data_IF_239112773366
#
_entry.id   IF_239112773366
#
_cell.length_a   1.000
_cell.length_b   1.000
_cell.length_c   1.000
_cell.angle_alpha   90.00
_cell.angle_beta   90.00
_cell.angle_gamma   90.00
#
_symmetry.space_group_name_H-M   'P 1'
#
loop_
_entity.id
_entity.type
_entity.pdbx_description
1 polymer ?
#
# COMPACT_ATOMS: atom_id res chain seq x y z
N UNK A 1 -36.25 -41.79 -8.85
CA UNK A 1 -36.99 -41.52 -7.92
C UNK A 1 -36.86 -39.79 -8.05
N UNK A 2 -37.80 -38.88 -8.37
CA UNK A 2 -37.39 -37.41 -8.25
C UNK A 2 -37.81 -37.22 -6.52
N UNK A 3 -36.78 -36.73 -6.55
CA UNK A 3 -36.66 -35.71 -4.58
C UNK A 3 -37.69 -34.96 -4.43
N UNK A 4 -38.36 -34.63 -3.10
CA UNK A 4 -39.81 -34.22 -2.99
C UNK A 4 -39.27 -32.35 -3.13
N UNK A 5 -40.49 -31.72 -3.73
CA UNK A 5 -39.95 -30.60 -4.08
C UNK A 5 -39.72 -29.62 -2.60
N UNK A 6 -39.96 -30.14 -1.28
CA UNK A 6 -39.99 -29.21 -0.03
C UNK A 6 -38.26 -30.14 0.52
N UNK A 7 -37.75 -30.24 0.03
CA UNK A 7 -36.72 -30.87 0.05
C UNK A 7 -35.65 -29.86 -0.34
N UNK A 8 -35.81 -29.51 -1.75
CA UNK A 8 -35.01 -28.34 -2.60
C UNK A 8 -35.43 -27.29 -2.53
N UNK A 9 -36.01 -26.58 -1.68
CA UNK A 9 -36.44 -25.40 -1.15
C UNK A 9 -35.39 -24.82 -0.29
N UNK A 10 -35.29 -26.11 0.40
CA UNK A 10 -34.52 -25.82 1.87
C UNK A 10 -32.69 -26.00 1.76
N UNK A 11 -32.52 -26.88 0.86
CA UNK A 11 -31.15 -26.78 0.56
C UNK A 11 -30.55 -26.22 -0.57
N UNK A 12 -31.63 -25.12 -1.90
CA UNK A 12 -31.12 -24.12 -2.13
C UNK A 12 -31.36 -22.81 -1.35
N UNK A 13 -31.70 -22.79 -0.31
CA UNK A 13 -31.68 -21.84 0.43
C UNK A 13 -30.34 -21.80 1.63
N UNK A 14 -29.94 -22.81 1.38
CA UNK A 14 -28.48 -22.92 2.36
C UNK A 14 -27.66 -22.82 1.96
N UNK A 15 -27.62 -23.22 0.61
CA UNK A 15 -26.42 -22.96 -0.85
C UNK A 15 -26.76 -21.38 -1.01
N UNK A 16 -27.42 -20.79 -0.82
CA UNK A 16 -27.46 -19.25 -1.58
C UNK A 16 -26.76 -18.38 -0.09
N UNK A 17 -27.06 -18.99 0.97
CA UNK A 17 -26.37 -18.42 2.48
C UNK A 17 -24.86 -18.58 2.66
N UNK A 18 -24.57 -19.66 2.19
CA UNK A 18 -23.05 -20.42 2.06
C UNK A 18 -22.16 -19.92 1.03
N UNK A 19 -22.80 -19.31 -0.47
CA UNK A 19 -22.45 -18.68 -1.19
C UNK A 19 -21.97 -17.22 -0.67
N UNK A 20 -23.07 -16.48 0.02
CA UNK A 20 -22.95 -15.00 0.20
C UNK A 20 -21.48 -14.80 1.94
N UNK A 21 -21.70 -15.86 2.38
CA UNK A 21 -20.65 -15.47 3.42
C UNK A 21 -19.50 -15.64 3.45
N UNK A 22 -19.14 -16.17 1.92
CA UNK A 22 -17.75 -16.81 0.93
C UNK A 22 -16.95 -15.93 0.60
N UNK A 23 -18.32 -15.50 -0.21
CA UNK A 23 -17.84 -14.12 -1.26
C UNK A 23 -17.62 -12.73 0.21
N UNK A 24 -18.70 -13.17 0.79
CA UNK A 24 -18.31 -11.38 1.75
C UNK A 24 -16.72 -11.59 2.56
N UNK A 25 -16.24 -12.78 2.77
CA UNK A 25 -15.14 -12.89 3.57
C UNK A 25 -14.21 -12.85 2.92
N UNK A 26 -14.02 -12.78 1.60
CA UNK A 26 -12.71 -13.20 0.89
C UNK A 26 -12.63 -11.46 0.34
N UNK A 27 -13.62 -10.33 0.33
CA UNK A 27 -13.12 -9.53 0.23
C UNK A 27 -13.12 -8.36 1.35
N UNK A 28 -13.69 -8.40 2.11
CA UNK A 28 -13.13 -8.18 3.77
C UNK A 28 -11.68 -8.24 4.27
N UNK A 29 -11.09 -9.31 3.98
CA UNK A 29 -9.08 -9.63 3.93
C UNK A 29 -8.43 -9.69 3.04
N UNK A 30 -8.66 -8.49 1.43
CA UNK A 30 -7.99 -8.29 1.04
C UNK A 30 -7.71 -6.71 1.37
N UNK A 31 -8.94 -6.15 1.86
CA UNK A 31 -8.49 -4.34 2.35
C UNK A 31 -7.95 -4.62 3.51
N UNK A 32 -7.53 -5.34 4.31
CA UNK A 32 -7.19 -4.91 5.52
C UNK A 32 -5.58 -5.15 5.67
N UNK A 33 -4.75 -5.95 4.69
CA UNK A 33 -3.43 -6.09 4.71
C UNK A 33 -2.34 -5.29 3.95
N UNK A 34 -3.04 -4.41 3.13
CA UNK A 34 -2.12 -3.64 2.15
C UNK A 34 -1.77 -1.81 3.29
N UNK A 35 -0.31 -1.76 3.32
CA UNK A 35 0.05 -0.68 3.53
C UNK A 35 -0.28 0.79 2.87
N UNK A 36 -1.12 1.57 3.38
CA UNK A 36 -1.58 2.97 2.58
C UNK A 36 -0.20 3.95 2.97
N UNK A 37 -0.12 4.35 1.76
CA UNK A 37 1.15 5.46 1.89
C UNK A 37 -0.38 7.06 1.47
N UNK A 38 0.27 8.31 2.39
CA UNK A 38 -0.12 9.14 2.06
C UNK A 38 0.80 10.55 1.64
N UNK A 39 0.32 11.04 0.44
CA UNK A 39 0.98 12.44 0.35
C UNK A 39 0.64 13.65 1.58
N UNK A 40 1.64 14.41 2.51
CA UNK A 40 1.49 15.30 3.05
C UNK A 40 1.13 16.79 2.16
N UNK A 41 1.22 16.77 0.81
CA UNK A 41 0.84 17.54 -0.20
C UNK A 41 -0.84 17.46 -0.98
N UNK A 42 -1.46 18.58 -0.75
CA UNK A 42 -2.83 18.42 -1.38
C UNK A 42 -2.85 18.14 -3.08
N UNK A 43 -2.34 19.43 -3.70
CA UNK A 43 -2.97 19.37 -5.30
C UNK A 43 -2.04 19.28 -6.39
N UNK A 44 -0.65 19.84 -6.14
CA UNK A 44 0.16 20.03 -7.24
C UNK A 44 1.44 20.53 -7.49
N UNK A 45 2.67 19.56 -7.72
CA UNK A 45 3.74 19.71 -7.45
C UNK A 45 4.21 20.46 -8.81
N UNK A 46 5.05 21.55 -9.14
CA UNK A 46 5.89 22.08 -10.31
C UNK A 46 7.16 21.81 -10.27
N UNK A 47 7.47 21.10 -11.32
CA UNK A 47 8.82 20.75 -11.53
C UNK A 47 10.14 22.42 -12.34
N UNK A 48 10.42 22.26 -11.82
CA UNK A 48 11.65 23.38 -11.92
C UNK A 48 11.96 24.66 -11.63
N UNK A 49 10.57 24.68 -10.77
CA UNK A 49 10.71 26.30 -9.86
C UNK A 49 10.82 26.00 -8.68
N UNK A 50 12.22 26.34 -7.70
CA UNK A 50 12.23 26.64 -6.27
C UNK A 50 13.18 25.14 -5.61
N UNK A 51 14.11 24.70 -5.10
CA UNK A 51 14.46 23.07 -4.68
C UNK A 51 13.42 22.60 -3.79
N UNK A 52 12.49 23.60 -3.00
CA UNK A 52 11.42 23.34 -2.08
C UNK A 52 10.38 22.79 -2.57
N UNK A 53 10.03 23.60 -3.94
CA UNK A 53 8.53 23.31 -3.79
C UNK A 53 8.14 22.24 -4.79
N UNK A 54 9.22 21.78 -5.21
CA UNK A 54 9.31 19.98 -5.58
C UNK A 54 9.94 18.89 -5.17
N UNK A 55 9.16 19.14 -3.65
CA UNK A 55 9.41 18.09 -2.67
C UNK A 55 8.05 17.60 -2.13
N UNK A 56 7.58 16.31 -2.57
CA UNK A 56 6.80 15.61 -1.73
C UNK A 56 7.04 15.31 -0.48
N UNK A 57 6.23 14.95 0.69
CA UNK A 57 6.81 14.29 1.64
C UNK A 57 5.19 13.39 1.91
N UNK A 58 5.42 11.64 1.66
CA UNK A 58 5.11 10.13 1.53
C UNK A 58 5.59 9.77 3.29
N UNK A 59 4.27 9.66 3.63
CA UNK A 59 4.09 8.73 5.22
C UNK A 59 3.21 7.60 4.77
N UNK A 60 3.58 6.80 5.66
CA UNK A 60 2.80 5.28 5.94
C UNK A 60 1.88 5.80 7.19
N UNK A 61 0.54 5.81 6.33
CA UNK A 61 -0.45 6.52 6.99
C UNK A 61 -1.40 5.10 7.90
N UNK A 62 -0.57 3.82 7.46
CA UNK A 62 -1.92 2.41 7.95
C UNK A 62 -0.69 1.19 8.03
N UNK A 63 -0.53 1.14 8.74
CA UNK A 63 0.93 -0.35 9.07
C UNK A 63 -0.01 -1.69 8.99
N UNK A 64 0.44 -2.73 8.72
CA UNK A 64 -0.07 -3.82 8.49
C UNK A 64 -0.48 -3.92 9.73
N UNK A 65 -1.58 -5.40 10.16
CA UNK A 65 -2.47 -5.80 11.09
C UNK A 65 -1.45 -6.34 11.73
N UNK A 66 -0.26 -7.25 11.47
CA UNK A 66 0.68 -7.50 12.41
C UNK A 66 1.47 -6.59 13.05
N UNK A 67 1.34 -7.20 14.50
CA UNK A 67 2.20 -6.41 15.74
C UNK A 67 3.06 -6.89 15.51
N UNK A 68 4.78 -5.80 15.26
CA UNK A 68 5.70 -6.67 15.20
C UNK A 68 6.17 -7.47 16.89
N UNK A 69 7.23 -8.08 16.78
CA UNK A 69 7.85 -9.09 17.74
C UNK A 69 8.30 -8.19 18.90
N UNK A 70 8.64 -8.36 20.12
CA UNK A 70 9.52 -8.11 21.16
C UNK A 70 11.24 -8.32 19.95
N UNK A 71 11.88 -7.23 20.37
CA UNK A 71 13.10 -7.19 19.48
C UNK A 71 13.31 -6.81 18.39
N UNK A 72 12.53 -6.38 17.43
CA UNK A 72 11.95 -5.89 16.13
C UNK A 72 12.65 -4.58 15.97
N UNK A 73 13.25 -4.38 14.96
CA UNK A 73 13.55 -2.69 14.07
C UNK A 73 12.35 -2.80 13.09
N UNK A 74 11.81 -1.71 12.77
CA UNK A 74 10.99 -1.92 11.79
C UNK A 74 11.95 -1.05 10.62
N UNK A 75 12.23 -1.21 9.43
CA UNK A 75 12.66 -0.70 8.16
C UNK A 75 11.81 -0.35 7.18
N UNK A 76 11.83 0.64 6.52
CA UNK A 76 11.44 1.35 5.31
C UNK A 76 12.21 1.29 3.92
N UNK A 77 11.82 0.37 2.93
CA UNK A 77 12.35 0.34 1.65
C UNK A 77 11.09 1.19 0.73
N UNK A 78 11.68 2.34 0.10
CA UNK A 78 10.95 3.15 -1.20
C UNK A 78 11.66 2.78 -2.23
N UNK A 79 10.55 2.71 -2.98
CA UNK A 79 11.15 2.55 -4.68
C UNK A 79 10.03 3.58 -5.65
N UNK A 80 10.38 4.35 -6.42
CA UNK A 80 9.98 5.49 -6.95
C UNK A 80 10.60 5.06 -8.36
N UNK A 81 9.30 4.92 -9.41
CA UNK A 81 9.98 4.71 -10.83
C UNK A 81 9.26 5.95 -11.35
N UNK A 82 9.83 6.82 -12.72
CA UNK A 82 9.42 7.34 -13.62
C UNK A 82 10.10 6.90 -14.77
N UNK A 83 9.53 7.27 -16.07
CA UNK A 83 9.76 7.09 -17.41
C UNK A 83 11.84 7.58 -17.68
N UNK A 84 11.95 8.39 -16.37
CA UNK A 84 13.35 8.84 -16.93
C UNK A 84 14.06 8.48 -15.65
N UNK A 85 13.86 7.08 -14.80
CA UNK A 85 14.35 6.36 -13.96
C UNK A 85 13.76 5.73 -12.72
N UNK A 86 14.34 4.83 -12.06
CA UNK A 86 14.43 4.32 -11.04
C UNK A 86 14.74 4.98 -10.04
N UNK A 87 14.20 5.15 -8.30
CA UNK A 87 15.01 5.28 -7.25
C UNK A 87 14.78 4.39 -6.09
N UNK A 88 15.12 3.96 -5.53
CA UNK A 88 15.68 3.35 -4.62
C UNK A 88 16.13 3.84 -2.99
N UNK A 89 15.43 4.21 -1.97
CA UNK A 89 15.65 4.55 -0.78
C UNK A 89 15.86 3.40 0.56
N UNK A 90 16.69 3.10 1.54
CA UNK A 90 16.49 2.85 2.85
C UNK A 90 16.31 3.57 3.83
N UNK A 91 15.51 3.33 4.72
CA UNK A 91 15.01 4.23 5.70
C UNK A 91 14.60 3.67 6.87
N UNK A 92 14.59 4.51 8.56
CA UNK A 92 14.57 3.80 9.35
C UNK A 92 12.89 4.96 9.58
N UNK A 93 12.88 5.61 9.01
CA UNK A 93 11.50 6.16 9.07
C UNK A 93 10.14 6.08 8.20
N UNK A 94 8.84 6.12 9.23
CA UNK A 94 8.06 6.01 8.10
C UNK A 94 7.35 7.05 7.11
N UNK A 95 8.17 8.31 7.14
CA UNK A 95 7.71 9.67 7.19
C UNK A 95 9.38 9.55 5.96
N UNK A 96 9.12 10.07 4.42
CA UNK A 96 10.00 10.74 3.90
C UNK A 96 9.82 11.84 2.83
N UNK A 97 10.65 12.69 2.18
CA UNK A 97 10.62 13.66 1.49
C UNK A 97 11.65 13.17 0.25
N UNK A 98 10.86 13.54 -0.96
CA UNK A 98 11.34 13.19 -2.36
C UNK A 98 11.35 14.63 -2.58
N UNK A 99 12.42 14.45 -3.48
CA UNK A 99 12.55 15.62 -4.76
C UNK A 99 12.60 15.20 -6.11
N UNK A 100 11.24 15.07 -6.56
CA UNK A 100 10.60 15.19 -8.39
C UNK A 100 11.31 15.83 -8.84
N UNK A 101 12.21 15.51 -9.71
CA UNK A 101 12.92 16.37 -10.83
C UNK A 101 12.38 16.76 -12.09
N UNK A 102 11.61 15.82 -12.45
CA UNK A 102 11.22 15.83 -13.67
C UNK A 102 9.16 16.02 -13.61
N UNK A 103 9.20 15.99 -15.14
CA UNK A 103 7.86 16.03 -14.86
C UNK A 103 7.08 15.24 -15.30
N UNK A 104 5.57 14.98 -14.80
CA UNK A 104 5.32 13.81 -15.24
C UNK A 104 4.68 12.66 -14.21
N UNK A 105 4.61 11.46 -14.02
CA UNK A 105 3.91 10.57 -13.50
C UNK A 105 5.08 9.98 -12.85
N UNK A 106 5.25 10.01 -11.42
CA UNK A 106 6.31 8.98 -10.43
C UNK A 106 5.01 7.56 -10.18
N UNK A 107 5.06 6.41 -9.76
CA UNK A 107 4.97 5.55 -9.21
C UNK A 107 5.97 5.19 -8.06
N UNK A 108 4.93 5.36 -6.58
CA UNK A 108 5.53 5.65 -5.65
C UNK A 108 5.37 4.05 -4.78
N UNK A 109 6.01 3.14 -4.22
CA UNK A 109 5.62 2.01 -3.11
C UNK A 109 6.69 2.14 -1.87
N UNK A 110 6.41 1.85 -0.76
CA UNK A 110 6.65 1.51 -0.30
C UNK A 110 6.87 0.21 0.63
N UNK A 111 7.70 -0.51 0.77
CA UNK A 111 8.03 -1.82 1.48
C UNK A 111 8.50 -1.67 2.91
N UNK A 112 7.90 -2.20 4.07
CA UNK A 112 8.07 -2.45 4.96
C UNK A 112 8.74 -3.56 5.83
N UNK A 113 9.92 -3.82 6.65
CA UNK A 113 10.35 -4.53 6.66
C UNK A 113 10.55 -4.82 8.44
N UNK A 114 10.03 -6.56 8.99
CA UNK A 114 10.14 -6.08 10.33
C UNK A 114 11.55 -6.95 10.81
N UNK A 115 12.34 -6.64 10.76
CA UNK A 115 13.81 -7.09 11.00
C UNK A 115 13.87 -7.13 12.39
N UNK A 116 14.44 -8.91 12.74
CA UNK A 116 14.89 -9.08 13.96
C UNK A 116 16.20 -8.61 14.46
N UNK A 117 16.30 -8.32 15.90
CA UNK A 117 17.91 -7.32 15.74
C UNK A 117 18.91 -7.91 16.60
N UNK A 118 18.37 -9.55 16.69
CA UNK A 118 19.33 -10.70 17.21
C UNK A 118 20.31 -11.24 15.92
N UNK A 119 19.35 -11.18 14.99
CA UNK A 119 19.32 -12.07 13.55
C UNK A 119 20.09 -11.58 12.19
N UNK A 120 19.18 -10.40 12.37
CA UNK A 120 19.42 -8.98 11.49
C UNK A 120 18.78 -9.10 10.16
N UNK A 121 18.07 -10.51 10.62
CA UNK A 121 17.10 -11.11 9.19
C UNK A 121 15.87 -10.37 9.12
N UNK A 122 14.92 -9.79 7.86
CA UNK A 122 14.03 -9.76 7.71
C UNK A 122 13.45 -11.15 8.18
N UNK A 123 11.78 -10.96 8.88
CA UNK A 123 11.14 -12.26 9.26
C UNK A 123 9.92 -11.83 8.41
N UNK A 124 9.27 -10.75 8.37
CA UNK A 124 8.06 -10.35 7.40
C UNK A 124 8.04 -8.98 6.85
N UNK A 125 7.46 -9.13 5.99
CA UNK A 125 7.72 -8.01 4.54
C UNK A 125 6.27 -7.72 3.93
N UNK A 126 5.61 -6.11 4.02
CA UNK A 126 4.65 -5.73 3.63
C UNK A 126 4.78 -4.35 2.75
N UNK A 127 4.15 -5.04 1.55
CA UNK A 127 3.91 -4.02 0.20
C UNK A 127 3.23 -2.90 0.62
N UNK A 128 3.30 -1.58 0.78
CA UNK A 128 2.30 -1.11 -0.02
C UNK A 128 1.59 -0.80 -1.32
N UNK A 129 0.09 -0.39 -1.36
CA UNK A 129 -1.07 -0.45 -2.80
C UNK A 129 0.32 1.29 -3.22
N UNK A 130 0.87 1.04 -4.73
CA UNK A 130 1.18 1.85 -5.47
C UNK A 130 0.04 3.46 -5.20
N UNK A 131 1.35 4.28 -4.94
CA UNK A 131 0.55 5.84 -5.19
C UNK A 131 1.05 6.39 -6.59
N UNK A 132 0.51 7.12 -6.97
CA UNK A 132 0.36 7.97 -8.07
C UNK A 132 0.84 9.24 -7.70
N UNK A 133 1.80 9.91 -8.13
CA UNK A 133 2.18 11.15 -8.01
C UNK A 133 2.70 12.10 -9.04
N UNK A 134 1.73 13.02 -9.71
CA UNK A 134 2.13 13.82 -11.00
C UNK A 134 2.73 15.22 -10.64
N UNK A 135 2.94 15.50 -11.79
CA UNK A 135 4.70 16.88 -11.50
C UNK A 135 4.22 17.36 -12.74
N UNK A 136 3.66 18.78 -12.85
CA UNK A 136 3.86 19.95 -13.94
C UNK A 136 2.94 20.10 -14.86
N UNK A 137 1.46 19.04 -14.66
CA UNK A 137 0.25 18.91 -15.04
C UNK A 137 -0.14 20.30 -15.58
N UNK A 138 -0.28 21.70 -14.63
CA UNK A 138 -1.54 22.55 -14.58
C UNK A 138 -0.35 23.93 -13.80
N UNK A 139 1.22 23.75 -13.81
CA UNK A 139 1.67 24.98 -13.59
C UNK A 139 2.26 25.77 -14.92
N UNK A 140 1.53 26.95 -15.33
CA UNK A 140 1.46 27.73 -15.84
C UNK A 140 1.78 29.24 -15.42
#
# INVERSE_FOLDING_TARGET
MPLPRHTMNNFMKYLLLVSFICCGFMGALSAQLSLELRSGYNDELCPGYDDEANTVIIDVVNMPPLTPAPNTRIEYYWLITHENGDWAYQTNSSARSFKLVFSGDYTMRCQVLYVNLTTTNAYATFWSNPMIVQTGHDCE
#
